data_IF_515312554937
#
_entry.id   IF_515312554937
#
_cell.length_a   1.000
_cell.length_b   1.000
_cell.length_c   1.000
_cell.angle_alpha   90.00
_cell.angle_beta   90.00
_cell.angle_gamma   90.00
#
_symmetry.space_group_name_H-M   'P 1'
#
loop_
_entity.id
_entity.type
_entity.pdbx_description
1 polymer ?
#
# COMPACT_ATOMS: atom_id res chain seq x y z
N UNK A 1 14.70 15.36 22.94
CA UNK A 1 14.47 14.21 23.08
C UNK A 1 13.23 14.02 22.58
N UNK A 2 12.87 13.05 20.86
CA UNK A 2 11.81 13.21 20.75
C UNK A 2 10.83 11.64 21.42
N UNK A 3 9.88 11.76 21.48
CA UNK A 3 9.02 11.26 22.25
C UNK A 3 8.86 9.68 21.66
N UNK A 4 9.36 7.98 21.77
CA UNK A 4 9.49 7.05 21.29
C UNK A 4 7.58 6.30 20.67
N UNK A 5 6.88 6.80 21.23
CA UNK A 5 5.53 6.73 20.87
C UNK A 5 4.90 7.53 19.48
N UNK A 6 5.75 8.77 19.37
CA UNK A 6 5.38 9.30 18.25
C UNK A 6 5.48 9.02 16.82
N UNK A 7 4.25 8.05 16.88
CA UNK A 7 4.23 7.44 15.02
C UNK A 7 3.71 8.65 14.32
N UNK A 8 5.02 9.00 13.57
CA UNK A 8 4.06 10.35 12.51
C UNK A 8 3.47 9.32 11.17
N UNK A 9 2.21 9.44 11.49
CA UNK A 9 1.36 9.02 10.14
C UNK A 9 1.89 10.35 9.21
N UNK A 10 3.04 10.15 8.40
CA UNK A 10 3.49 11.06 7.47
C UNK A 10 1.96 10.60 6.17
N UNK A 11 1.14 11.23 6.19
CA UNK A 11 0.01 11.38 5.15
C UNK A 11 0.75 11.71 3.49
N UNK A 12 1.24 10.74 2.66
CA UNK A 12 1.38 11.46 1.63
C UNK A 12 0.06 11.55 0.72
N UNK A 13 0.02 13.21 0.59
CA UNK A 13 -0.97 13.67 -0.89
C UNK A 13 -0.68 13.50 -1.91
N UNK A 14 -1.45 11.73 -2.42
CA UNK A 14 -1.02 11.17 -4.01
C UNK A 14 -2.36 12.59 -4.76
N UNK A 15 -1.62 13.27 -5.91
CA UNK A 15 -2.48 14.01 -6.80
C UNK A 15 -2.61 12.60 -8.08
N UNK A 16 -3.84 11.95 -7.69
CA UNK A 16 -3.78 10.95 -9.00
C UNK A 16 -4.49 11.66 -9.60
N UNK A 17 -4.72 11.75 -11.38
CA UNK A 17 -5.56 11.69 -12.07
C UNK A 17 -7.18 11.32 -11.91
N UNK A 18 -7.90 11.39 -12.11
CA UNK A 18 -9.28 11.33 -11.87
C UNK A 18 -9.50 10.03 -12.53
N UNK A 19 -9.05 9.42 -13.31
CA UNK A 19 -9.59 8.21 -13.62
C UNK A 19 -8.45 7.00 -13.88
N UNK A 20 -7.59 7.53 -13.19
CA UNK A 20 -6.55 6.41 -12.35
C UNK A 20 -7.18 6.14 -10.56
N UNK A 21 -7.43 7.19 -10.01
CA UNK A 21 -7.99 7.27 -8.63
C UNK A 21 -9.05 5.76 -8.77
N UNK A 22 -10.30 6.55 -9.79
CA UNK A 22 -10.51 4.99 -9.85
C UNK A 22 -10.71 4.05 -9.91
N UNK A 23 -9.91 3.57 -10.94
CA UNK A 23 -9.34 2.27 -11.28
C UNK A 23 -8.86 1.86 -9.77
N UNK A 24 -7.93 2.69 -9.19
CA UNK A 24 -7.34 2.03 -7.96
C UNK A 24 -8.49 2.07 -6.95
N UNK A 25 -9.87 2.75 -6.89
CA UNK A 25 -10.91 2.58 -5.86
C UNK A 25 -11.60 1.62 -6.11
N UNK A 26 -11.59 1.00 -7.42
CA UNK A 26 -12.39 -0.42 -8.00
C UNK A 26 -11.60 -1.59 -7.40
N UNK A 27 -9.77 -1.44 -7.88
CA UNK A 27 -9.54 -2.38 -7.86
C UNK A 27 -9.07 -2.95 -5.78
N UNK A 28 -8.95 -1.74 -5.15
CA UNK A 28 -9.11 -1.91 -3.39
C UNK A 28 -10.36 -2.39 -3.29
N UNK A 29 -11.83 -1.37 -3.80
CA UNK A 29 -13.01 -2.12 -3.84
C UNK A 29 -13.26 -4.36 -3.80
N UNK A 30 -12.53 -4.84 -4.96
CA UNK A 30 -12.59 -5.98 -4.93
C UNK A 30 -11.91 -6.65 -4.09
N UNK A 31 -10.70 -6.22 -3.79
CA UNK A 31 -9.80 -7.19 -2.70
C UNK A 31 -10.70 -6.75 -1.38
N UNK A 32 -11.16 -5.31 -1.00
CA UNK A 32 -11.49 -5.14 0.23
C UNK A 32 -10.36 -4.76 1.19
N UNK A 33 -9.72 -4.20 0.41
CA UNK A 33 -9.07 -3.22 0.99
C UNK A 33 -8.69 -1.12 1.21
N UNK A 34 -8.12 -1.13 1.39
CA UNK A 34 -8.05 0.42 1.33
C UNK A 34 -7.01 0.56 0.00
N UNK A 35 -7.82 2.02 -0.61
CA UNK A 35 -6.66 2.22 -1.60
C UNK A 35 -4.89 2.57 -1.52
N UNK A 36 -5.13 3.15 -0.42
CA UNK A 36 -3.64 3.25 0.08
C UNK A 36 -2.78 2.01 0.25
N UNK A 37 -3.36 1.00 0.82
CA UNK A 37 -2.53 -0.65 0.56
C UNK A 37 -2.97 -1.31 -0.74
N UNK A 38 -3.75 -1.08 -1.57
CA UNK A 38 -3.20 -1.86 -2.70
C UNK A 38 -2.42 -1.03 -3.47
N UNK A 39 -2.52 0.36 -3.75
CA UNK A 39 -1.58 0.58 -4.34
C UNK A 39 -0.09 0.94 -3.78
N UNK A 40 0.12 0.62 -2.32
CA UNK A 40 1.43 0.49 -1.86
C UNK A 40 1.40 -1.07 -2.06
N UNK A 41 0.90 -2.10 -2.33
CA UNK A 41 1.10 -3.49 -2.41
C UNK A 41 1.34 -3.51 -4.17
N UNK A 42 0.85 -3.08 -4.81
CA UNK A 42 1.04 -2.93 -6.77
C UNK A 42 2.48 -2.45 -6.90
N UNK A 43 3.12 -1.47 -5.84
CA UNK A 43 4.07 -0.61 -6.06
C UNK A 43 5.20 -1.68 -5.84
N UNK A 44 5.00 -2.11 -4.62
CA UNK A 44 6.01 -3.08 -4.00
C UNK A 44 5.84 -4.31 -4.79
N UNK A 45 5.19 -4.99 -5.44
CA UNK A 45 4.93 -6.18 -6.68
C UNK A 45 5.67 -6.07 -7.81
N UNK A 46 5.21 -4.31 -7.97
CA UNK A 46 5.73 -3.88 -9.84
C UNK A 46 7.82 -3.91 -9.31
N UNK A 47 8.38 -3.24 -8.27
CA UNK A 47 9.07 -3.00 -7.73
C UNK A 47 10.14 -4.28 -7.50
N UNK A 48 9.64 -5.43 -7.17
CA UNK A 48 10.08 -6.76 -6.94
C UNK A 48 11.11 -6.54 -5.44
N UNK A 49 10.69 -4.90 -4.65
CA UNK A 49 11.34 -4.99 -3.37
C UNK A 49 10.51 -4.58 -2.50
N UNK A 50 10.11 -6.00 -1.87
CA UNK A 50 9.31 -6.03 -0.87
C UNK A 50 9.73 -5.52 0.50
N UNK A 51 11.13 -5.04 0.20
CA UNK A 51 11.98 -4.67 1.43
C UNK A 51 11.42 -3.18 1.91
N UNK A 52 10.76 -2.35 0.75
CA UNK A 52 10.07 -0.91 0.77
C UNK A 52 8.84 -0.84 1.24
N UNK A 53 8.12 -2.16 1.81
CA UNK A 53 6.74 -1.97 2.33
C UNK A 53 7.19 -2.26 4.24
N UNK A 54 5.72 -1.02 4.43
CA UNK A 54 6.12 -1.31 6.19
C UNK A 54 5.93 -2.77 6.68
N UNK A 55 6.86 -2.88 7.67
CA UNK A 55 6.59 -4.13 8.47
C UNK A 55 5.54 -5.60 8.23
N UNK A 56 3.91 -4.45 8.57
CA UNK A 56 2.96 -5.00 8.87
C UNK A 56 2.38 -5.42 7.74
N UNK A 57 2.59 -4.80 6.20
CA UNK A 57 2.00 -5.71 5.17
C UNK A 57 2.97 -6.33 4.27
N UNK A 58 4.01 -5.88 4.62
CA UNK A 58 5.26 -7.34 4.03
C UNK A 58 4.63 -9.09 4.36
N UNK A 59 3.87 -9.01 5.12
CA UNK A 59 3.31 -10.36 5.13
C UNK A 59 2.42 -10.84 4.26
N UNK A 60 1.31 -9.66 4.54
CA UNK A 60 0.15 -9.59 3.57
C UNK A 60 0.52 -9.98 1.99
N UNK A 61 1.91 -9.06 1.98
CA UNK A 61 2.09 -8.98 0.27
C UNK A 61 2.80 -10.13 -0.17
N UNK A 62 3.22 -10.99 0.80
CA UNK A 62 4.27 -12.14 0.46
C UNK A 62 2.77 -13.57 0.27
N UNK A 63 1.97 -13.13 1.21
CA UNK A 63 0.71 -14.29 1.49
C UNK A 63 -0.15 -14.55 -0.20
N UNK A 64 -0.17 -13.08 -0.73
CA UNK A 64 -0.82 -12.65 -1.96
C UNK A 64 0.26 -12.94 -2.84
N UNK A 65 1.24 -13.21 -2.91
CA UNK A 65 1.94 -13.62 -3.92
C UNK A 65 2.32 -15.20 -3.74
N UNK A 66 2.26 -16.03 -3.09
CA UNK A 66 1.98 -17.56 -2.87
C UNK A 66 1.03 -18.09 -2.99
N UNK A 67 -0.37 -17.39 -3.17
CA UNK A 67 -1.61 -17.91 -3.52
C UNK A 67 -1.96 -17.48 -5.24
N UNK A 68 -0.92 -17.04 -6.10
CA UNK A 68 -1.22 -17.08 -7.35
C UNK A 68 -0.43 -17.77 -8.00
#
# INVERSE_FOLDING_TARGET
MADPRYKRTVTANFRLDPEVKNAVAQAAREEGVSMTQWLTAAIADRACRPDLMPSHTRQEVISLRDSA
#
